data_IF_757393930073
#
_entry.id   IF_757393930073
#
_cell.length_a   1.000
_cell.length_b   1.000
_cell.length_c   1.000
_cell.angle_alpha   90.00
_cell.angle_beta   90.00
_cell.angle_gamma   90.00
#
_symmetry.space_group_name_H-M   'P 1'
#
loop_
_entity.id
_entity.type
_entity.pdbx_description
1 polymer ?
#
# COMPACT_ATOMS: atom_id res chain seq x y z
N UNK A 1 -4.77 -8.69 -13.31
CA UNK A 1 -5.63 -9.37 -14.25
C UNK A 1 -5.67 -10.63 -14.13
N UNK A 2 -4.64 -11.36 -14.68
CA UNK A 2 -4.85 -12.81 -14.75
C UNK A 2 -4.59 -13.55 -13.32
N UNK A 3 -3.86 -12.91 -12.31
CA UNK A 3 -4.06 -13.46 -10.94
C UNK A 3 -5.08 -12.50 -10.04
N UNK A 4 -6.03 -12.25 -10.71
CA UNK A 4 -7.29 -11.45 -9.74
C UNK A 4 -6.64 -10.66 -8.73
N UNK A 5 -5.17 -10.01 -8.82
CA UNK A 5 -4.59 -8.85 -7.99
C UNK A 5 -4.83 -7.78 -8.10
N UNK A 6 -4.88 -6.48 -7.02
CA UNK A 6 -4.61 -4.99 -7.14
C UNK A 6 -3.90 -4.50 -7.81
N UNK A 7 -3.53 -3.51 -8.72
CA UNK A 7 -2.37 -2.90 -9.19
C UNK A 7 -2.21 -1.65 -8.60
N UNK A 8 -0.71 -1.14 -7.94
CA UNK A 8 -1.01 -0.10 -7.68
C UNK A 8 0.13 0.34 -8.25
N UNK A 9 0.17 1.51 -9.22
CA UNK A 9 0.77 2.51 -9.39
C UNK A 9 1.22 3.71 -8.45
N UNK A 10 2.89 3.51 -8.88
CA UNK A 10 3.39 5.23 -8.48
C UNK A 10 3.58 6.06 -9.54
N UNK A 11 4.92 6.17 -9.77
CA UNK A 11 5.08 7.14 -10.56
C UNK A 11 4.89 6.75 -12.07
N UNK A 12 5.04 7.29 -13.02
CA UNK A 12 4.58 7.30 -14.31
C UNK A 12 3.78 8.37 -15.07
N UNK A 13 3.41 8.61 -16.16
CA UNK A 13 2.96 9.80 -17.28
C UNK A 13 1.20 9.61 -16.74
N UNK A 14 0.78 10.32 -17.60
CA UNK A 14 -0.54 10.40 -17.67
C UNK A 14 -0.74 9.53 -18.63
N UNK A 15 -0.46 8.99 -19.86
CA UNK A 15 -0.45 8.38 -20.96
C UNK A 15 -0.68 6.99 -20.29
N UNK A 16 0.64 6.60 -19.31
CA UNK A 16 1.17 4.77 -19.13
C UNK A 16 0.16 4.94 -18.25
N UNK A 17 -0.39 5.79 -17.19
CA UNK A 17 -1.59 4.90 -16.25
C UNK A 17 -3.03 4.94 -17.35
N UNK A 18 -3.47 5.43 -18.48
CA UNK A 18 -4.31 5.57 -19.35
C UNK A 18 -4.34 4.29 -19.81
N UNK A 19 -3.12 3.76 -20.21
CA UNK A 19 -2.81 2.33 -21.38
C UNK A 19 -2.96 1.25 -20.25
N UNK A 20 -2.37 1.18 -18.43
CA UNK A 20 -2.73 0.47 -17.79
C UNK A 20 -4.36 0.48 -17.18
N UNK A 21 -4.84 1.35 -16.89
CA UNK A 21 -6.57 1.14 -16.74
C UNK A 21 -7.32 1.08 -18.03
N UNK A 22 -6.67 1.21 -19.37
CA UNK A 22 -7.50 0.35 -20.55
C UNK A 22 -7.65 -0.84 -20.47
N UNK A 23 -6.06 -1.76 -19.62
CA UNK A 23 -6.40 -2.95 -19.66
C UNK A 23 -7.51 -3.99 -18.70
N UNK A 24 -8.55 -3.09 -17.73
CA UNK A 24 -9.23 -3.15 -16.76
C UNK A 24 -8.53 -3.44 -16.10
N UNK A 25 -7.47 -3.37 -15.56
CA UNK A 25 -7.13 -4.54 -14.09
C UNK A 25 -7.47 -3.34 -13.22
N UNK A 26 -7.89 -3.82 -12.02
CA UNK A 26 -7.86 -2.99 -10.68
C UNK A 26 -6.91 -2.20 -10.52
N UNK A 27 -7.09 -1.19 -10.69
CA UNK A 27 -6.02 -0.08 -10.51
C UNK A 27 -6.44 1.22 -9.44
N UNK A 28 -5.45 1.15 -8.23
CA UNK A 28 -4.74 2.27 -7.26
C UNK A 28 -3.76 2.94 -7.64
N UNK A 29 -4.30 4.32 -7.80
CA UNK A 29 -3.33 5.26 -7.88
C UNK A 29 -2.28 6.18 -7.15
N UNK A 30 -0.92 5.52 -6.63
CA UNK A 30 -0.48 6.30 -5.47
C UNK A 30 0.53 7.77 -5.95
N UNK A 31 -0.05 9.20 -5.62
CA UNK A 31 0.15 9.94 -5.95
C UNK A 31 1.61 10.36 -5.18
N UNK A 32 2.70 11.26 -5.52
CA UNK A 32 3.74 11.37 -4.91
C UNK A 32 3.27 13.17 -3.74
N UNK A 33 3.78 13.25 -3.10
CA UNK A 33 3.88 14.50 -2.02
C UNK A 33 4.09 15.39 -2.81
N UNK A 34 3.95 15.94 -4.43
CA UNK A 34 3.82 17.08 -4.92
C UNK A 34 4.25 18.19 -4.23
N UNK A 35 5.31 19.16 -3.95
CA UNK A 35 5.38 20.27 -3.29
C UNK A 35 4.45 21.33 -4.00
N UNK A 36 3.42 21.39 -4.93
CA UNK A 36 2.42 22.06 -5.42
C UNK A 36 1.44 20.93 -5.60
N UNK A 37 0.09 21.45 -4.47
CA UNK A 37 -1.06 21.23 -4.58
C UNK A 37 -2.04 20.77 -5.16
N UNK A 38 -1.66 21.97 -6.78
CA UNK A 38 -2.71 21.99 -7.71
C UNK A 38 -2.09 20.75 -8.80
N UNK A 39 -0.98 20.46 -8.60
CA UNK A 39 -0.55 19.22 -9.27
C UNK A 39 -1.37 17.51 -8.82
N UNK A 40 -1.39 17.95 -7.09
CA UNK A 40 -2.06 16.71 -6.95
C UNK A 40 -3.37 16.82 -7.34
N UNK A 41 -3.95 17.53 -6.86
CA UNK A 41 -5.40 17.72 -7.14
C UNK A 41 -5.40 17.82 -9.02
N UNK A 42 -4.84 17.84 -9.93
CA UNK A 42 -5.01 17.13 -11.16
C UNK A 42 -4.47 16.22 -11.33
N UNK A 43 -4.00 15.75 -10.57
CA UNK A 43 -3.43 13.94 -11.04
C UNK A 43 -4.66 13.12 -10.46
N UNK A 44 -4.68 13.78 -8.94
CA UNK A 44 -6.51 13.11 -8.69
C UNK A 44 -7.54 12.93 -9.68
N UNK A 45 -7.75 14.25 -10.55
CA UNK A 45 -8.75 14.13 -10.94
C UNK A 45 -8.31 13.53 -12.30
N UNK A 46 -7.04 13.40 -12.56
CA UNK A 46 -6.73 12.60 -13.85
C UNK A 46 -7.11 10.99 -13.88
N UNK A 47 -6.65 10.75 -12.51
CA UNK A 47 -6.84 9.12 -12.35
C UNK A 47 -7.74 9.13 -11.53
N UNK A 48 -8.93 9.49 -11.42
CA UNK A 48 -10.59 8.91 -11.75
C UNK A 48 -10.81 9.32 -13.06
N UNK A 49 -10.86 10.30 -14.23
CA UNK A 49 -11.16 9.93 -15.02
C UNK A 49 -10.36 8.88 -15.78
N UNK A 50 -9.76 8.37 -15.39
CA UNK A 50 -8.96 7.35 -16.12
C UNK A 50 -9.37 6.25 -15.72
N UNK A 51 -10.12 6.23 -14.90
CA UNK A 51 -10.55 4.34 -14.46
C UNK A 51 -10.10 4.17 -12.96
N UNK A 52 -9.11 4.88 -12.35
CA UNK A 52 -8.72 3.82 -11.30
C UNK A 52 -9.74 4.04 -10.04
N UNK A 53 -9.92 2.90 -9.66
CA UNK A 53 -11.62 2.27 -8.49
C UNK A 53 -10.66 3.26 -7.36
N UNK A 54 -9.45 3.43 -6.91
CA UNK A 54 -9.23 3.99 -5.81
C UNK A 54 -7.69 4.99 -6.43
N UNK A 55 -7.48 6.15 -5.50
CA UNK A 55 -6.39 6.81 -5.55
C UNK A 55 -5.39 7.09 -4.09
N UNK A 56 -4.62 7.47 -3.95
CA UNK A 56 -3.72 7.54 -2.67
C UNK A 56 -2.85 8.09 -3.16
N UNK A 57 -2.07 8.53 -1.69
CA UNK A 57 -0.28 9.11 -1.50
C UNK A 57 0.95 8.28 -0.72
N UNK A 58 1.89 8.50 -0.89
CA UNK A 58 2.87 8.63 -0.49
C UNK A 58 3.24 9.66 0.63
N UNK A 59 2.91 9.21 2.09
CA UNK A 59 2.80 10.35 3.19
C UNK A 59 4.82 10.50 3.64
N UNK A 60 5.57 9.40 3.10
CA UNK A 60 7.12 8.81 3.70
C UNK A 60 7.78 9.49 2.59
N UNK A 61 7.80 10.02 1.29
CA UNK A 61 8.32 9.54 -0.18
C UNK A 61 8.39 11.80 -0.02
N UNK A 62 8.90 12.57 0.85
CA UNK A 62 9.09 13.75 0.67
C UNK A 62 10.48 14.59 0.95
N UNK A 63 11.15 13.68 1.53
CA UNK A 63 12.92 13.43 1.13
C UNK A 63 13.68 12.76 0.37
N UNK A 64 14.56 13.13 0.34
CA UNK A 64 15.65 12.12 0.13
C UNK A 64 16.58 11.33 0.81
N UNK A 65 17.68 10.35 -0.13
CA UNK A 65 18.07 9.84 0.90
C UNK A 65 19.06 10.59 1.56
N UNK A 66 19.58 11.81 1.39
CA UNK A 66 20.34 12.28 1.99
C UNK A 66 19.68 14.03 2.91
N UNK A 67 18.64 13.48 2.94
CA UNK A 67 17.68 14.14 4.12
C UNK A 67 17.17 15.84 3.48
N UNK A 68 17.41 16.05 2.20
CA UNK A 68 17.12 16.74 1.25
C UNK A 68 15.48 16.78 0.92
N UNK A 69 14.78 17.82 0.34
CA UNK A 69 13.14 17.74 -0.10
C UNK A 69 13.78 16.77 -1.88
N UNK A 70 12.70 15.82 -1.76
CA UNK A 70 13.30 14.97 -2.85
C UNK A 70 12.44 15.33 -4.04
N UNK A 71 13.27 15.47 -5.45
CA UNK A 71 12.73 16.11 -6.23
C UNK A 71 12.57 14.27 -7.24
N UNK A 72 10.75 13.84 -7.94
CA UNK A 72 10.71 12.82 -8.80
C UNK A 72 10.21 13.26 -10.20
N UNK A 73 11.29 12.87 -11.11
CA UNK A 73 10.68 13.56 -12.30
C UNK A 73 10.58 15.09 -12.95
N UNK A 74 11.64 15.43 -12.37
CA UNK A 74 11.23 16.99 -12.21
C UNK A 74 10.04 17.84 -11.45
N UNK A 75 9.69 17.13 -11.00
CA UNK A 75 8.48 17.57 -9.45
C UNK A 75 9.27 17.70 -8.55
N UNK A 76 9.49 19.04 -7.73
CA UNK A 76 9.75 18.94 -6.33
C UNK A 76 8.57 18.31 -5.32
N UNK A 77 9.11 17.64 -4.12
CA UNK A 77 8.45 17.08 -3.30
C UNK A 77 8.59 17.92 -1.35
N UNK A 78 7.20 17.54 -1.37
CA UNK A 78 6.64 18.35 -0.09
C UNK A 78 6.11 17.73 1.12
N UNK A 79 6.60 17.36 2.06
CA UNK A 79 5.29 16.42 3.26
C UNK A 79 4.18 17.54 3.28
N UNK A 80 3.16 16.63 3.67
CA UNK A 80 1.91 17.27 3.79
C UNK A 80 1.44 17.62 5.14
N UNK A 81 0.50 18.40 5.66
CA UNK A 81 -0.48 18.17 6.79
C UNK A 81 -1.58 17.81 6.35
N UNK A 82 -2.35 17.49 7.71
CA UNK A 82 -3.60 17.22 7.86
C UNK A 82 -4.82 17.32 7.24
N UNK A 83 -4.28 18.55 7.05
CA UNK A 83 -5.27 19.40 7.02
C UNK A 83 -5.30 19.28 5.00
N UNK A 84 -4.47 19.13 4.94
CA UNK A 84 -4.04 19.00 2.64
C UNK A 84 -4.57 18.10 2.57
N UNK A 85 -4.08 16.68 3.49
CA UNK A 85 -4.63 15.59 3.16
C UNK A 85 -5.98 15.03 3.46
N UNK A 86 -6.41 16.25 4.00
CA UNK A 86 -8.40 15.85 4.58
C UNK A 86 -9.17 16.70 2.68
N UNK A 87 -8.31 17.64 2.14
CA UNK A 87 -8.71 18.29 1.16
C UNK A 87 -8.48 17.40 -0.17
N UNK A 88 -7.23 16.61 0.09
CA UNK A 88 -7.03 15.18 -1.58
C UNK A 88 -8.42 14.29 -0.87
N UNK A 89 -8.45 14.00 0.13
CA UNK A 89 -9.34 12.50 -0.07
C UNK A 89 -10.53 13.45 -0.22
N UNK A 90 -11.48 14.62 -0.30
CA UNK A 90 -12.93 15.22 -0.45
C UNK A 90 -12.40 15.42 -1.80
N UNK A 91 -11.44 15.73 -2.66
CA UNK A 91 -11.18 16.08 -3.84
C UNK A 91 -11.74 14.73 -4.86
N UNK A 92 -11.18 13.57 -4.11
CA UNK A 92 -10.57 12.57 -5.03
C UNK A 92 -12.09 11.27 -5.16
N UNK A 93 -13.54 11.52 -4.59
CA UNK A 93 -14.81 11.41 -4.63
C UNK A 93 -14.26 10.03 -5.03
N UNK A 94 -13.59 8.74 -5.31
CA UNK A 94 -13.11 7.58 -5.16
C UNK A 94 -12.62 7.65 -3.29
N UNK A 95 -12.32 5.93 -3.31
CA UNK A 95 -11.47 5.48 -1.99
C UNK A 95 -10.08 6.10 -1.86
N UNK A 96 -9.91 6.90 -1.56
CA UNK A 96 -8.54 7.38 -0.98
C UNK A 96 -7.52 6.50 0.08
N UNK A 97 -6.65 6.21 -0.28
CA UNK A 97 -5.37 5.11 0.67
C UNK A 97 -4.45 5.95 1.10
N UNK A 98 -3.82 5.82 2.33
CA UNK A 98 -2.81 6.84 2.73
C UNK A 98 -1.39 5.75 2.63
N UNK A 99 -0.36 5.79 2.11
CA UNK A 99 0.62 4.97 2.36
C UNK A 99 1.90 5.48 2.72
N UNK A 100 2.51 4.90 3.80
CA UNK A 100 3.53 5.62 4.69
C UNK A 100 3.31 5.76 6.09
N UNK A 101 2.03 4.73 6.69
CA UNK A 101 1.62 5.33 7.68
C UNK A 101 2.41 4.02 9.13
N UNK A 102 3.73 4.45 9.65
CA UNK A 102 4.52 3.68 10.65
C UNK A 102 3.85 3.86 11.83
N UNK A 103 2.45 5.17 12.78
CA UNK A 103 2.82 4.81 13.94
C UNK A 103 0.97 5.18 13.98
N UNK A 104 0.75 4.72 15.27
CA UNK A 104 -0.73 4.99 15.47
C UNK A 104 -1.41 5.99 15.50
N UNK A 105 -1.16 7.01 15.66
CA UNK A 105 -0.80 8.32 15.73
C UNK A 105 -1.39 8.78 14.38
N UNK A 106 -0.74 8.49 13.68
CA UNK A 106 -0.55 8.90 12.32
C UNK A 106 -1.99 8.29 11.62
N UNK A 107 -2.16 7.04 11.77
CA UNK A 107 -3.73 6.38 11.49
C UNK A 107 -4.78 6.87 11.89
N UNK A 108 -4.84 7.25 13.45
CA UNK A 108 -5.89 8.33 13.35
C UNK A 108 -5.84 9.67 12.53
N UNK A 109 -5.04 10.04 12.17
CA UNK A 109 -5.06 11.41 11.95
C UNK A 109 -5.51 11.02 10.20
N UNK A 110 -4.90 9.95 9.97
CA UNK A 110 -5.71 9.18 8.56
C UNK A 110 -7.21 9.36 8.64
N UNK A 111 -7.51 8.33 9.37
CA UNK A 111 -9.14 8.19 10.19
C UNK A 111 -10.20 9.47 10.03
N UNK A 112 -9.36 10.84 10.81
CA UNK A 112 -9.50 11.87 10.52
C UNK A 112 -9.46 12.84 9.48
N UNK A 113 -8.65 12.71 8.34
CA UNK A 113 -8.52 12.90 7.36
C UNK A 113 -10.08 12.72 6.23
N UNK A 114 -10.21 11.16 6.88
CA UNK A 114 -11.33 10.67 5.80
C UNK A 114 -10.76 9.25 4.92
N UNK A 115 -9.62 9.03 5.25
CA UNK A 115 -8.84 8.13 4.75
C UNK A 115 -9.74 6.63 4.73
N UNK A 116 -9.86 6.20 3.32
CA UNK A 116 -10.61 5.04 3.13
C UNK A 116 -9.90 3.60 3.37
N UNK A 117 -8.38 3.73 3.65
CA UNK A 117 -7.39 2.56 4.30
C UNK A 117 -6.50 3.25 4.23
N UNK A 118 -5.23 2.79 4.73
CA UNK A 118 -4.26 2.57 5.08
C UNK A 118 -3.31 1.74 4.55
N UNK A 119 -1.88 2.01 4.08
CA UNK A 119 -1.00 1.11 3.98
C UNK A 119 0.29 1.19 5.42
N UNK A 120 1.08 0.02 6.01
CA UNK A 120 1.90 0.30 7.12
C UNK A 120 2.77 -0.24 5.89
N UNK A 121 3.99 0.92 5.69
CA UNK A 121 5.34 1.08 4.85
C UNK A 121 6.16 1.89 5.25
N UNK A 122 7.58 1.36 5.25
CA UNK A 122 8.56 2.50 5.24
C UNK A 122 9.07 2.66 4.02
N UNK A 123 8.52 2.80 2.71
CA UNK A 123 9.06 2.80 1.67
C UNK A 123 10.36 2.44 0.65
N UNK A 124 10.18 0.72 1.32
CA UNK A 124 11.39 -0.37 0.44
C UNK A 124 12.76 0.08 1.41
N UNK A 125 12.67 0.88 2.48
CA UNK A 125 13.58 1.00 3.47
C UNK A 125 14.00 2.28 3.47
N UNK A 126 13.79 3.48 2.65
CA UNK A 126 13.83 4.82 2.29
C UNK A 126 14.14 5.24 3.95
N UNK A 127 13.37 5.25 4.72
CA UNK A 127 13.69 6.04 5.88
C UNK A 127 14.23 4.54 6.89
N UNK A 128 15.95 5.21 6.63
CA UNK A 128 16.61 4.79 7.36
C UNK A 128 15.94 4.08 8.58
N UNK A 129 16.15 2.82 9.60
CA UNK A 129 16.39 2.80 10.40
C UNK A 129 14.74 2.79 10.76
N UNK A 130 13.63 2.93 10.34
CA UNK A 130 12.08 2.64 9.95
C UNK A 130 12.25 1.33 11.00
N UNK A 131 11.23 1.74 11.48
CA UNK A 131 10.21 -0.05 12.44
C UNK A 131 9.95 -0.22 11.20
N UNK A 132 10.59 -1.99 11.26
CA UNK A 132 9.57 -3.30 10.29
C UNK A 132 8.26 -2.93 10.57
N UNK A 133 7.57 -2.94 9.17
CA UNK A 133 5.79 -3.09 9.48
C UNK A 133 5.08 -3.83 10.18
N UNK A 134 5.19 -4.83 10.00
CA UNK A 134 4.88 -5.91 10.72
C UNK A 134 4.87 -5.50 12.31
N UNK A 135 5.71 -5.32 12.92
CA UNK A 135 6.01 -4.81 13.97
C UNK A 135 5.00 -3.79 14.76
N UNK A 136 4.71 -2.74 13.84
CA UNK A 136 3.64 -1.88 14.35
C UNK A 136 2.06 -2.34 14.11
N UNK A 137 1.92 -3.28 13.23
CA UNK A 137 0.80 -3.42 12.30
C UNK A 137 -0.33 -3.63 13.84
N UNK A 138 -0.05 -4.50 14.76
CA UNK A 138 -1.05 -4.60 15.80
C UNK A 138 -1.57 -3.38 16.87
N UNK A 139 -0.60 -2.49 16.69
CA UNK A 139 -1.10 -1.49 17.41
C UNK A 139 -1.54 -0.25 16.53
N UNK A 140 -1.31 0.11 15.21
CA UNK A 140 -2.03 0.55 14.21
C UNK A 140 -3.50 -0.18 14.23
N UNK A 141 -3.45 -1.40 14.13
CA UNK A 141 -4.83 -2.39 14.18
C UNK A 141 -5.62 -1.88 15.03
N UNK A 142 -5.65 -1.63 16.46
CA UNK A 142 -6.28 -1.37 17.29
C UNK A 142 -6.02 -0.08 17.23
N UNK A 143 -5.53 1.05 17.05
CA UNK A 143 -6.13 2.38 16.97
C UNK A 143 -6.99 3.00 15.84
N UNK A 144 -7.11 1.91 14.60
CA UNK A 144 -8.29 1.98 13.36
C UNK A 144 -9.11 1.04 13.97
N UNK A 145 -9.23 -0.33 14.43
CA UNK A 145 -10.75 -0.76 14.28
C UNK A 145 -10.70 -1.93 13.40
N UNK A 146 -12.19 -1.93 13.20
CA UNK A 146 -12.67 -1.96 11.92
C UNK A 146 -13.32 -1.19 10.95
N UNK A 147 -12.53 0.00 11.00
CA UNK A 147 -13.13 1.65 10.66
C UNK A 147 -12.79 1.14 9.03
N UNK A 148 -11.35 1.13 9.29
CA UNK A 148 -10.82 0.96 7.83
C UNK A 148 -10.07 -0.25 7.64
N UNK A 149 -9.47 -0.96 6.36
CA UNK A 149 -8.76 -1.80 5.70
C UNK A 149 -7.50 -1.18 6.17
N UNK A 150 -6.59 -2.34 7.07
CA UNK A 150 -5.04 -1.93 7.22
C UNK A 150 -4.46 -2.81 6.36
N UNK A 151 -3.76 -2.38 5.21
CA UNK A 151 -2.61 -2.97 4.10
C UNK A 151 -1.04 -3.05 4.86
N UNK A 152 -0.69 -3.86 4.20
CA UNK A 152 0.89 -3.83 4.55
C UNK A 152 1.80 -4.08 3.38
N UNK A 153 3.47 -3.94 3.41
CA UNK A 153 4.03 -3.98 2.45
C UNK A 153 5.71 -3.90 3.06
N UNK A 154 6.33 -3.80 2.42
CA UNK A 154 8.13 -4.23 2.45
C UNK A 154 8.26 -5.34 3.31
N UNK A 155 9.38 -5.97 2.84
CA UNK A 155 9.61 -7.58 2.89
C UNK A 155 8.98 -8.63 2.99
N UNK A 156 8.12 -8.65 2.15
CA UNK A 156 6.85 -9.86 1.73
C UNK A 156 7.26 -10.26 0.57
N UNK A 157 8.08 -11.65 1.17
CA UNK A 157 8.22 -12.40 -0.49
C UNK A 157 7.88 -13.53 -0.60
N UNK A 158 6.59 -13.96 0.43
CA UNK A 158 6.25 -15.77 0.14
C UNK A 158 4.16 -15.30 0.71
N UNK A 159 3.50 -16.39 0.21
CA UNK A 159 2.21 -16.69 0.85
C UNK A 159 2.56 -16.84 2.52
N UNK A 160 3.67 -17.26 3.01
CA UNK A 160 4.07 -17.50 4.47
C UNK A 160 3.85 -16.08 4.99
N UNK A 161 4.83 -14.94 4.42
CA UNK A 161 4.94 -13.37 5.02
C UNK A 161 3.41 -13.25 4.92
N UNK A 162 2.90 -13.26 4.29
CA UNK A 162 1.05 -12.46 4.11
C UNK A 162 0.58 -13.27 4.93
N UNK A 163 0.23 -14.60 5.10
CA UNK A 163 -0.14 -15.20 6.40
C UNK A 163 -0.25 -14.96 7.89
N UNK A 164 1.68 -14.36 7.78
CA UNK A 164 1.49 -13.74 9.25
C UNK A 164 0.67 -12.19 9.20
N UNK A 165 0.94 -11.21 8.33
CA UNK A 165 0.49 -10.49 8.15
C UNK A 165 -0.93 -10.22 8.40
N UNK A 166 -1.62 -11.09 7.58
CA UNK A 166 -2.71 -11.43 7.81
C UNK A 166 -3.63 -12.06 9.09
N UNK A 167 -2.87 -13.10 9.74
CA UNK A 167 -3.05 -13.58 11.04
C UNK A 167 -2.90 -12.24 12.03
N UNK A 168 -2.31 -11.18 11.90
CA UNK A 168 -2.26 -9.98 12.39
C UNK A 168 -3.01 -8.92 12.32
N UNK A 169 -4.15 -8.97 11.55
CA UNK A 169 -4.95 -7.90 10.78
C UNK A 169 -4.79 -7.49 9.94
N UNK A 170 -3.76 -7.54 9.44
CA UNK A 170 -4.24 -7.25 7.89
C UNK A 170 -4.56 -7.48 6.97
N UNK A 171 -5.38 -6.52 6.37
CA UNK A 171 -6.68 -6.96 5.17
C UNK A 171 -6.09 -7.24 3.90
N UNK A 172 -4.90 -6.56 3.45
CA UNK A 172 -3.87 -7.79 2.76
C UNK A 172 -2.75 -7.15 2.52
N UNK A 173 -1.93 -7.52 1.86
CA UNK A 173 -0.31 -7.34 1.59
C UNK A 173 -0.38 -7.26 0.24
N UNK A 174 0.93 -6.33 0.28
CA UNK A 174 1.88 -5.73 -1.37
C UNK A 174 2.63 -6.19 -1.48
N UNK A 175 3.33 -6.28 -2.62
CA UNK A 175 4.68 -7.03 -2.71
C UNK A 175 5.20 -6.35 -3.95
N UNK A 176 6.29 -5.43 -3.97
CA UNK A 176 6.79 -4.72 -4.34
C UNK A 176 8.52 -4.97 -5.18
N UNK A 177 9.37 -4.94 -4.19
CA UNK A 177 10.41 -5.36 -5.04
C UNK A 177 11.09 -7.08 -5.33
N UNK A 178 9.98 -8.04 -4.70
CA UNK A 178 10.24 -9.35 -4.91
C UNK A 178 9.66 -9.86 -6.38
N UNK A 179 8.72 -8.40 -6.89
CA UNK A 179 7.97 -8.87 -8.17
C UNK A 179 8.67 -8.30 -9.62
N UNK A 180 10.29 -7.32 -8.74
CA UNK A 180 10.37 -6.56 -10.20
C UNK A 180 11.40 -7.85 -11.20
N UNK A 181 11.83 -9.00 -10.78
CA UNK A 181 12.64 -10.13 -11.40
C UNK A 181 11.72 -10.62 -12.42
N UNK A 182 10.05 -10.54 -11.78
CA UNK A 182 8.86 -11.59 -12.53
C UNK A 182 8.26 -10.41 -13.60
N UNK A 183 8.01 -9.21 -13.68
CA UNK A 183 7.95 -8.38 -13.72
C UNK A 183 8.90 -8.20 -15.58
N UNK A 184 10.08 -8.31 -15.36
CA UNK A 184 11.06 -8.37 -16.37
C UNK A 184 10.81 -9.58 -17.00
N UNK A 185 9.96 -10.50 -17.00
CA UNK A 185 9.89 -11.71 -17.67
C UNK A 185 8.25 -11.58 -18.11
N UNK A 186 7.84 -10.18 -18.18
CA UNK A 186 6.75 -10.19 -18.71
C UNK A 186 5.51 -10.75 -17.61
N UNK A 187 3.99 -10.30 -18.14
CA UNK A 187 2.55 -10.34 -17.71
C UNK A 187 2.65 -11.83 -16.87
N UNK A 188 2.65 -13.19 -17.56
CA UNK A 188 2.38 -14.44 -17.50
C UNK A 188 3.62 -14.62 -16.42
N UNK A 189 4.57 -14.69 -15.82
CA UNK A 189 5.60 -14.83 -15.25
C UNK A 189 5.06 -14.23 -14.00
N UNK A 190 4.79 -12.70 -13.72
CA UNK A 190 4.48 -11.88 -12.60
C UNK A 190 3.34 -13.12 -12.47
N UNK A 191 1.72 -12.90 -13.21
CA UNK A 191 0.93 -13.51 -12.74
C UNK A 191 1.49 -15.13 -12.04
N UNK A 192 1.86 -15.69 -12.99
CA UNK A 192 2.55 -16.96 -12.05
C UNK A 192 3.08 -16.95 -10.70
N UNK A 193 3.81 -15.94 -10.32
CA UNK A 193 4.46 -16.07 -8.98
C UNK A 193 3.57 -15.14 -8.14
N UNK A 194 2.28 -14.44 -8.25
CA UNK A 194 1.43 -13.81 -7.86
C UNK A 194 0.65 -15.16 -7.20
N UNK A 195 0.53 -16.08 -8.38
CA UNK A 195 -0.42 -17.37 -8.21
C UNK A 195 0.39 -18.71 -6.66
N UNK A 196 1.61 -18.72 -7.26
CA UNK A 196 2.53 -19.20 -6.48
C UNK A 196 2.29 -19.33 -4.89
N UNK A 197 2.39 -17.45 -4.61
CA UNK A 197 2.17 -17.15 -3.31
C UNK A 197 0.64 -17.35 -2.49
N UNK A 198 -0.32 -17.33 -3.46
CA UNK A 198 -1.38 -17.49 -2.78
C UNK A 198 -1.40 -18.99 -2.50
N UNK A 199 -1.18 -20.09 -3.05
CA UNK A 199 -0.56 -21.58 -3.28
C UNK A 199 -0.20 -21.61 -1.91
N UNK A 200 1.18 -20.70 -1.42
CA UNK A 200 1.96 -20.55 -0.33
C UNK A 200 1.15 -20.36 0.59
N UNK A 201 0.19 -19.41 1.11
CA UNK A 201 -0.56 -19.24 1.50
C UNK A 201 -1.74 -19.78 2.62
N UNK A 202 -2.50 -20.80 1.10
CA UNK A 202 -3.20 -21.76 0.86
C UNK A 202 -2.71 -23.02 1.45
N UNK A 203 -1.44 -23.69 1.40
CA UNK A 203 -0.75 -24.50 2.15
C UNK A 203 -0.51 -24.24 3.83
N UNK A 204 -0.33 -22.98 3.81
CA UNK A 204 0.47 -22.89 5.42
C UNK A 204 -1.56 -22.57 6.21
N UNK A 205 -2.24 -22.24 5.75
CA UNK A 205 -3.54 -22.04 6.22
C UNK A 205 -4.11 -23.16 6.86
N UNK A 206 -4.27 -24.44 5.69
CA UNK A 206 -4.41 -25.26 5.82
C UNK A 206 -3.78 -26.28 6.80
N UNK A 207 -2.63 -26.47 6.76
CA UNK A 207 -1.40 -26.71 7.94
C UNK A 207 -1.93 -26.36 9.30
N UNK A 208 -2.11 -25.22 9.17
CA UNK A 208 -2.61 -24.67 10.69
C UNK A 208 -4.18 -24.47 10.71
N UNK A 209 -5.30 -24.88 10.41
CA UNK A 209 -6.33 -25.64 10.48
C UNK A 209 -7.27 -24.17 9.85
N UNK A 210 -6.74 -23.63 9.79
CA UNK A 210 -8.30 -22.21 9.01
C UNK A 210 -8.21 -22.47 7.54
N UNK A 211 -9.67 -22.26 7.57
CA UNK A 211 -10.40 -22.66 6.56
C UNK A 211 -10.95 -21.46 5.75
N UNK A 212 -10.45 -20.40 6.14
CA UNK A 212 -10.81 -18.92 5.20
C UNK A 212 -10.33 -17.77 5.94
N UNK A 213 -9.67 -17.02 5.31
CA UNK A 213 -9.34 -15.54 5.73
C UNK A 213 -9.81 -14.83 7.06
N UNK A 214 -11.56 -15.08 7.26
CA UNK A 214 -12.30 -14.31 8.23
C UNK A 214 -12.40 -14.87 9.76
N UNK A 215 -11.44 -16.76 9.43
CA UNK A 215 -11.26 -17.16 10.35
C UNK A 215 -9.87 -17.21 11.44
N UNK A 216 -8.78 -16.37 10.59
CA UNK A 216 -8.06 -16.13 10.88
C UNK A 216 -7.44 -14.71 12.07
N UNK A 217 -6.50 -15.19 13.37
CA UNK A 217 -6.38 -14.30 14.11
C UNK A 217 -5.14 -14.41 14.39
N UNK A 218 -4.78 -13.57 15.43
CA UNK A 218 -3.18 -13.76 16.30
C UNK A 218 -3.13 -14.99 16.92
N UNK A 219 -3.74 -15.62 17.24
CA UNK A 219 -3.21 -16.98 17.67
C UNK A 219 -2.11 -17.83 17.46
N UNK A 220 -2.32 -17.97 16.03
CA UNK A 220 -1.34 -18.82 15.32
C UNK A 220 0.37 -18.04 14.80
N UNK A 221 0.16 -16.84 15.68
CA UNK A 221 1.70 -16.14 15.98
C UNK A 221 2.14 -15.95 17.28
N UNK A 222 2.85 -17.01 17.20
CA UNK A 222 3.43 -17.04 18.69
C UNK A 222 4.61 -15.52 18.48
N UNK A 223 4.58 -14.84 19.51
CA UNK A 223 5.92 -13.68 19.81
C UNK A 223 6.78 -14.36 21.50
N UNK A 224 7.86 -14.42 21.03
CA UNK A 224 8.42 -14.54 21.83
C UNK A 224 9.29 -14.11 22.08
N UNK A 225 9.40 -13.09 23.65
CA UNK A 225 10.25 -12.15 24.16
C UNK A 225 11.58 -12.94 25.08
N UNK A 226 12.79 -12.86 24.38
CA UNK A 226 13.38 -13.76 24.77
C UNK A 226 14.19 -12.76 25.64
#
# INVERSE_FOLDING_TARGET
KKANAVHWVGMGDDKELEEITATKARTIKIIKPHKDNNEVFRKIEHAVKAGCFAVGMDIDHSFDGKCGYDNVLGLPMKAKTAEELKDFVQAAKVPFIVKGVLSAKDAEKCLKAGAAGIVISHHHGMISYAVPPLMVLGEIKQATGKDIPVFVDCGIESGIDAYKCLALGAAAVSVGRHLMPFLKKGADATAARIMEMNDELAGVMSRTGIASLEKMDSSVIHRRTF
#
